data_IF_695798829159
#
_entry.id   IF_695798829159
#
_cell.length_a   1.000
_cell.length_b   1.000
_cell.length_c   1.000
_cell.angle_alpha   90.00
_cell.angle_beta   90.00
_cell.angle_gamma   90.00
#
_symmetry.space_group_name_H-M   'P 1'
#
loop_
_entity.id
_entity.type
_entity.pdbx_description
1 polymer ?
#
# COMPACT_ATOMS: atom_id res chain seq x y z
N UNK A 1 20.73 9.00 39.58
CA UNK A 1 21.66 8.32 40.50
C UNK A 1 21.08 6.79 40.46
N UNK A 2 20.86 5.81 40.30
CA UNK A 2 20.28 4.69 40.71
C UNK A 2 20.39 3.68 39.57
N UNK A 3 21.41 2.77 39.73
CA UNK A 3 22.46 1.53 38.63
C UNK A 3 21.10 0.57 39.41
N UNK A 4 20.83 -0.16 38.38
CA UNK A 4 20.29 -1.69 38.34
C UNK A 4 20.71 -2.12 36.70
N UNK A 5 22.14 -2.17 36.64
CA UNK A 5 22.87 -3.50 35.76
C UNK A 5 22.34 -4.80 36.10
N UNK A 6 21.34 -5.35 35.47
CA UNK A 6 21.00 -6.84 35.06
C UNK A 6 22.17 -7.63 34.29
N UNK A 7 22.70 -8.58 35.35
CA UNK A 7 23.95 -9.11 34.72
C UNK A 7 23.79 -9.78 33.92
N UNK A 8 24.94 -10.36 32.78
CA UNK A 8 25.22 -11.05 31.62
C UNK A 8 25.98 -12.15 31.77
N UNK A 9 25.11 -13.46 31.53
CA UNK A 9 25.49 -14.78 31.99
C UNK A 9 26.97 -14.97 30.96
N UNK A 10 27.30 -15.63 31.42
CA UNK A 10 28.84 -16.18 30.21
C UNK A 10 28.39 -17.43 29.93
N UNK A 11 28.25 -17.93 28.72
CA UNK A 11 28.43 -19.69 28.82
C UNK A 11 29.65 -19.67 27.76
N UNK A 12 30.78 -20.30 28.98
CA UNK A 12 31.88 -21.32 28.46
C UNK A 12 31.13 -22.45 28.20
N UNK A 13 31.99 -22.95 27.46
CA UNK A 13 31.66 -23.84 26.83
C UNK A 13 33.16 -24.93 26.81
N UNK A 14 33.13 -25.73 28.03
CA UNK A 14 34.57 -26.50 28.19
C UNK A 14 35.13 -27.33 27.06
N UNK A 15 36.09 -27.05 26.08
CA UNK A 15 36.82 -28.06 25.39
C UNK A 15 37.40 -29.37 26.19
N UNK A 16 36.78 -30.34 26.30
CA UNK A 16 37.14 -31.81 27.19
C UNK A 16 37.67 -32.70 25.35
N UNK A 17 38.67 -32.38 25.37
CA UNK A 17 38.91 -33.99 24.23
C UNK A 17 38.96 -35.17 25.09
N UNK A 18 38.92 -36.41 24.55
CA UNK A 18 38.72 -37.65 25.21
C UNK A 18 38.20 -38.50 24.15
N UNK A 19 38.93 -39.15 23.08
CA UNK A 19 39.50 -40.11 23.09
C UNK A 19 38.70 -41.31 22.48
N UNK A 20 39.07 -41.64 21.31
CA UNK A 20 37.89 -43.21 20.48
C UNK A 20 37.59 -44.16 21.45
N UNK A 21 36.69 -44.41 21.16
CA UNK A 21 35.53 -46.00 20.91
C UNK A 21 34.89 -46.13 20.24
N UNK A 22 35.58 -46.60 19.32
CA UNK A 22 34.89 -47.07 17.93
C UNK A 22 34.05 -48.20 18.42
N UNK A 23 32.26 -47.99 18.71
CA UNK A 23 31.23 -48.25 18.41
C UNK A 23 30.44 -48.05 17.18
N UNK A 24 30.69 -49.49 16.30
CA UNK A 24 29.74 -49.20 15.32
C UNK A 24 28.32 -48.50 15.28
N UNK A 25 28.01 -47.66 15.92
CA UNK A 25 26.39 -46.80 15.48
C UNK A 25 25.98 -46.55 14.67
N UNK A 26 25.65 -47.56 13.90
CA UNK A 26 24.63 -47.04 12.40
C UNK A 26 24.09 -45.94 12.86
N UNK A 27 24.80 -44.98 11.91
CA UNK A 27 24.00 -43.63 11.64
C UNK A 27 23.06 -43.57 11.46
N UNK A 28 22.11 -43.39 12.35
CA UNK A 28 20.44 -43.02 12.43
C UNK A 28 20.53 -42.00 11.41
N UNK A 29 20.66 -41.35 10.48
CA UNK A 29 20.27 -40.34 9.39
C UNK A 29 18.82 -40.21 10.14
N UNK A 30 19.22 -39.03 11.00
CA UNK A 30 17.94 -38.27 11.38
C UNK A 30 17.33 -36.86 10.06
N UNK A 31 16.18 -37.78 9.48
CA UNK A 31 15.81 -36.70 8.37
C UNK A 31 14.67 -36.12 9.40
N UNK A 32 15.89 -34.91 9.26
CA UNK A 32 15.12 -33.28 9.83
C UNK A 32 14.41 -32.46 8.65
N UNK A 33 13.57 -32.31 8.56
CA UNK A 33 13.03 -30.39 7.66
C UNK A 33 14.48 -30.48 6.96
N UNK A 34 15.29 -29.75 7.25
CA UNK A 34 16.57 -29.35 6.49
C UNK A 34 17.47 -30.60 5.83
N UNK A 35 16.89 -31.86 5.61
CA UNK A 35 17.52 -32.79 4.81
C UNK A 35 16.65 -32.39 3.46
N UNK A 36 15.08 -32.32 3.78
CA UNK A 36 14.25 -32.60 2.30
C UNK A 36 14.69 -31.72 1.27
N UNK A 37 14.25 -32.61 0.34
CA UNK A 37 15.40 -31.16 -1.08
C UNK A 37 13.78 -29.92 -1.08
N UNK A 38 14.82 -28.78 -1.57
CA UNK A 38 13.58 -27.43 -1.26
C UNK A 38 12.54 -26.86 -2.11
N UNK A 39 12.64 -28.43 -3.81
CA UNK A 39 10.71 -28.20 -3.65
C UNK A 39 9.96 -29.57 -2.74
N UNK A 40 10.73 -30.13 -2.18
CA UNK A 40 9.47 -31.07 -1.20
C UNK A 40 9.23 -30.03 -0.68
N UNK A 41 10.07 -29.73 0.05
CA UNK A 41 9.59 -28.69 1.53
C UNK A 41 8.94 -27.53 0.62
N UNK A 42 8.87 -26.75 0.01
CA UNK A 42 8.52 -25.93 -0.62
C UNK A 42 6.11 -26.74 -1.00
N UNK A 43 6.44 -27.78 -1.23
CA UNK A 43 5.18 -28.37 -1.70
C UNK A 43 4.73 -28.44 0.15
N UNK A 44 5.57 -28.68 0.87
CA UNK A 44 4.88 -29.33 2.62
C UNK A 44 4.55 -27.94 2.75
N UNK A 45 5.67 -26.85 2.61
CA UNK A 45 5.08 -25.73 3.02
C UNK A 45 3.50 -24.65 2.77
N UNK A 46 3.05 -25.66 1.35
CA UNK A 46 1.75 -25.02 0.16
C UNK A 46 0.86 -25.67 1.41
N UNK A 47 1.23 -26.47 2.19
CA UNK A 47 -0.37 -27.11 2.42
C UNK A 47 -0.16 -27.18 3.91
N UNK A 48 0.24 -26.17 4.52
CA UNK A 48 0.13 -25.47 5.98
C UNK A 48 -0.36 -24.18 6.25
N UNK A 49 -0.87 -23.84 6.91
CA UNK A 49 -1.17 -22.65 7.08
C UNK A 49 -0.21 -21.35 7.21
N UNK A 50 -0.62 -20.20 6.45
CA UNK A 50 0.55 -19.44 6.08
C UNK A 50 1.00 -18.51 7.45
N UNK A 51 0.17 -18.23 8.25
CA UNK A 51 0.52 -18.14 9.55
C UNK A 51 1.81 -18.94 10.53
N UNK A 52 1.31 -20.47 10.16
CA UNK A 52 2.42 -21.26 10.22
C UNK A 52 3.98 -21.30 9.63
N UNK A 53 3.68 -21.06 8.52
CA UNK A 53 5.03 -20.96 7.40
C UNK A 53 5.75 -20.00 8.17
N UNK A 54 5.27 -18.31 8.19
CA UNK A 54 5.64 -17.33 8.82
C UNK A 54 6.29 -17.39 10.25
N UNK A 55 5.61 -17.80 11.15
CA UNK A 55 5.97 -18.24 12.41
C UNK A 55 6.53 -18.95 12.91
N UNK A 56 6.45 -20.19 12.62
CA UNK A 56 7.21 -21.57 12.80
C UNK A 56 8.20 -21.66 11.98
N UNK A 57 8.23 -22.32 10.61
CA UNK A 57 9.02 -22.44 10.02
C UNK A 57 10.18 -21.64 9.51
N UNK A 58 9.32 -20.53 9.02
CA UNK A 58 10.24 -19.72 8.45
C UNK A 58 11.73 -19.63 9.72
N UNK A 59 11.43 -19.65 10.70
CA UNK A 59 12.39 -19.45 11.87
C UNK A 59 13.32 -20.70 12.21
N UNK A 60 12.78 -21.52 11.84
CA UNK A 60 13.39 -22.80 12.10
C UNK A 60 15.26 -22.77 11.78
N UNK A 61 15.14 -22.53 10.42
CA UNK A 61 17.09 -22.91 9.51
C UNK A 61 16.62 -21.70 8.43
N UNK A 62 18.17 -21.59 7.98
CA UNK A 62 18.03 -20.62 6.92
C UNK A 62 17.64 -21.24 5.79
N UNK A 63 17.63 -22.59 6.03
CA UNK A 63 16.90 -23.10 4.37
C UNK A 63 15.30 -23.00 4.61
N UNK A 64 14.94 -23.24 5.48
CA UNK A 64 13.24 -23.25 5.99
C UNK A 64 12.90 -21.68 5.84
N UNK A 65 14.00 -20.40 6.34
CA UNK A 65 14.04 -19.06 5.49
C UNK A 65 13.29 -19.00 4.08
N UNK A 66 14.39 -19.72 3.59
CA UNK A 66 14.73 -19.38 1.95
C UNK A 66 13.18 -19.84 1.49
N UNK A 67 12.83 -20.97 1.75
CA UNK A 67 11.46 -21.74 1.11
C UNK A 67 10.51 -21.21 1.20
N UNK A 68 10.48 -20.48 2.58
CA UNK A 68 9.19 -19.68 2.93
C UNK A 68 8.97 -18.68 2.62
N UNK A 69 10.20 -18.17 2.20
CA UNK A 69 9.95 -16.55 1.69
C UNK A 69 9.45 -17.04 0.18
N UNK A 70 9.93 -17.86 -0.73
CA UNK A 70 9.56 -18.55 -2.04
C UNK A 70 7.35 -18.21 -1.92
N UNK A 71 7.43 -19.73 -0.41
CA UNK A 71 6.01 -19.71 -1.11
C UNK A 71 5.30 -18.40 -0.31
N UNK A 72 5.55 -17.35 0.67
CA UNK A 72 4.87 -16.24 1.51
C UNK A 72 4.59 -15.26 0.20
N UNK A 73 5.90 -15.15 -0.40
CA UNK A 73 6.26 -14.11 -1.24
C UNK A 73 5.23 -14.20 -2.45
N UNK A 74 5.30 -15.70 -3.05
CA UNK A 74 4.29 -16.00 -4.05
C UNK A 74 2.73 -16.06 -3.68
N UNK A 75 2.70 -16.48 -2.67
CA UNK A 75 0.99 -16.51 -1.80
C UNK A 75 0.79 -14.77 -2.07
N UNK A 76 1.72 -14.12 -1.56
CA UNK A 76 1.36 -12.90 -1.63
C UNK A 76 0.95 -11.89 -3.28
N UNK A 77 1.84 -12.85 -3.94
CA UNK A 77 1.62 -11.91 -5.18
C UNK A 77 0.25 -12.49 -6.00
N UNK A 78 0.22 -13.67 -5.99
CA UNK A 78 -1.22 -14.54 -6.52
C UNK A 78 -2.27 -13.86 -5.72
N UNK A 79 -2.48 -13.68 -4.95
CA UNK A 79 -3.55 -13.30 -4.01
C UNK A 79 -4.58 -12.09 -4.81
N UNK A 80 -3.69 -11.24 -5.60
CA UNK A 80 -4.26 -10.12 -6.43
C UNK A 80 -4.75 -10.72 -7.42
N UNK A 81 -4.42 -11.73 -8.22
CA UNK A 81 -5.15 -12.62 -8.97
C UNK A 81 -6.56 -13.49 -8.41
N UNK A 82 -6.01 -14.04 -7.45
CA UNK A 82 -7.37 -14.37 -6.80
C UNK A 82 -8.68 -13.68 -6.42
N UNK A 83 -8.22 -12.58 -5.98
CA UNK A 83 -9.33 -11.36 -5.65
C UNK A 83 -10.01 -11.10 -6.91
N UNK A 84 -9.24 -10.65 -7.88
CA UNK A 84 -9.51 -10.33 -9.18
C UNK A 84 -10.75 -11.47 -9.71
N UNK A 85 -9.92 -12.69 -9.75
CA UNK A 85 -11.07 -13.57 -10.21
C UNK A 85 -12.15 -13.62 -9.01
N UNK A 86 -12.87 -13.32 -8.11
CA UNK A 86 -13.55 -13.71 -7.16
C UNK A 86 -14.18 -12.48 -7.30
N UNK A 87 -13.68 -11.38 -7.23
CA UNK A 87 -14.98 -10.31 -7.71
C UNK A 87 -15.27 -10.59 -9.25
N UNK A 88 -14.53 -11.05 -10.13
CA UNK A 88 -15.47 -11.08 -11.31
C UNK A 88 -16.17 -12.27 -11.22
N UNK A 89 -16.43 -13.49 -10.39
CA UNK A 89 -17.09 -14.08 -9.83
C UNK A 89 -18.70 -14.01 -9.66
N UNK A 90 -18.05 -12.93 -8.60
CA UNK A 90 -19.54 -12.40 -8.03
C UNK A 90 -20.10 -11.44 -9.14
N UNK A 91 -19.56 -10.68 -9.56
CA UNK A 91 -19.91 -10.07 -10.70
C UNK A 91 -21.05 -10.43 -11.52
N UNK A 92 -20.40 -11.79 -12.07
CA UNK A 92 -21.41 -12.34 -13.29
C UNK A 92 -22.25 -13.48 -12.45
N UNK A 93 -22.77 -13.79 -11.06
CA UNK A 93 -23.41 -13.95 -10.60
C UNK A 93 -24.56 -13.15 -10.16
N UNK A 94 -23.81 -12.08 -10.16
CA UNK A 94 -24.56 -10.45 -9.68
C UNK A 94 -25.92 -10.38 -10.89
N UNK A 95 -25.07 -10.42 -12.01
CA UNK A 95 -26.12 -10.46 -13.83
C UNK A 95 -26.41 -11.25 -13.65
N UNK A 96 -26.80 -12.88 -13.13
CA UNK A 96 -27.62 -14.09 -13.53
C UNK A 96 -29.03 -13.99 -12.24
N UNK A 97 -28.90 -13.00 -10.98
CA UNK A 97 -29.87 -13.33 -10.51
C UNK A 97 -31.08 -12.80 -10.47
N UNK A 98 -32.36 -12.97 -10.41
CA UNK A 98 -33.39 -12.73 -11.12
C UNK A 98 -34.09 -12.06 -9.52
N UNK A 99 -34.08 -12.43 -8.44
CA UNK A 99 -34.19 -12.22 -6.99
C UNK A 99 -33.75 -10.92 -6.44
N UNK A 100 -34.49 -10.49 -6.16
CA UNK A 100 -34.09 -8.96 -5.48
C UNK A 100 -32.93 -9.25 -4.17
N UNK A 101 -33.67 -10.24 -3.46
CA UNK A 101 -32.78 -10.65 -1.76
C UNK A 101 -31.35 -10.97 -2.36
N UNK A 102 -31.58 -12.43 -3.02
CA UNK A 102 -29.93 -12.23 -3.44
C UNK A 102 -28.74 -11.36 -4.24
N UNK A 103 -30.02 -10.53 -5.20
CA UNK A 103 -28.78 -9.17 -5.78
C UNK A 103 -28.10 -8.31 -4.48
N UNK A 104 -29.12 -7.88 -3.46
CA UNK A 104 -28.57 -7.26 -2.14
C UNK A 104 -27.29 -7.81 -2.02
N UNK A 105 -27.57 -9.45 -1.39
CA UNK A 105 -26.38 -10.28 -0.75
C UNK A 105 -25.37 -9.91 -1.60
N UNK A 106 -25.74 -10.45 -2.92
CA UNK A 106 -24.23 -10.59 -4.14
C UNK A 106 -23.31 -9.07 -3.94
N UNK A 107 -24.65 -7.78 -4.40
CA UNK A 107 -23.77 -6.58 -4.35
C UNK A 107 -23.17 -6.12 -3.51
N UNK A 108 -23.77 -6.64 -2.05
CA UNK A 108 -22.86 -6.22 -0.44
C UNK A 108 -21.55 -7.26 -0.71
N UNK A 109 -21.95 -8.28 -0.80
CA UNK A 109 -20.24 -9.12 -1.14
C UNK A 109 -19.25 -8.78 -2.10
N UNK A 110 -20.02 -8.08 -3.09
CA UNK A 110 -19.29 -7.36 -4.22
C UNK A 110 -18.50 -6.32 -3.62
N UNK A 111 -19.12 -5.26 -2.52
CA UNK A 111 -18.53 -3.92 -1.89
C UNK A 111 -17.23 -4.82 -0.81
N UNK A 112 -17.33 -5.68 -0.48
CA UNK A 112 -17.01 -5.97 0.75
C UNK A 112 -15.50 -6.39 -0.31
N UNK A 113 -15.44 -6.97 -1.52
CA UNK A 113 -14.40 -7.77 -2.23
C UNK A 113 -13.45 -6.46 -2.99
N UNK A 114 -14.04 -4.96 -2.81
CA UNK A 114 -13.74 -4.25 -3.13
C UNK A 114 -12.93 -3.31 -2.20
N UNK A 115 -13.24 -2.86 -1.14
CA UNK A 115 -12.66 -2.51 0.03
C UNK A 115 -11.22 -3.73 0.33
N UNK A 116 -11.90 -4.83 0.13
CA UNK A 116 -10.52 -5.84 0.22
C UNK A 116 -9.38 -5.65 0.12
N UNK A 117 -9.72 -5.61 -1.49
CA UNK A 117 -8.76 -5.70 -3.00
C UNK A 117 -7.88 -4.42 -2.39
N UNK A 118 -9.00 -3.27 -2.04
CA UNK A 118 -7.80 -1.43 -2.28
C UNK A 118 -7.01 -1.66 -0.87
N UNK A 119 -7.57 -2.49 0.42
CA UNK A 119 -6.27 -3.04 0.76
C UNK A 119 -4.98 -3.76 0.53
N UNK A 120 -5.32 -4.60 -0.24
CA UNK A 120 -4.11 -5.48 -1.04
C UNK A 120 -3.49 -4.61 -1.71
N UNK A 121 -4.03 -3.84 -2.49
CA UNK A 121 -3.33 -2.65 -3.19
C UNK A 121 -2.37 -2.06 -2.43
N UNK A 122 -2.76 -1.52 -1.71
CA UNK A 122 -2.22 -0.44 -0.47
C UNK A 122 -0.89 -1.59 -0.10
N UNK A 123 -0.96 -2.39 0.53
CA UNK A 123 -0.38 -3.77 1.24
C UNK A 123 0.84 -3.62 -0.09
N UNK A 124 0.16 -3.99 -1.34
CA UNK A 124 1.18 -4.42 -2.09
C UNK A 124 1.90 -2.81 -2.30
N UNK A 125 1.54 -1.53 -2.82
CA UNK A 125 1.93 -0.78 -2.96
C UNK A 125 3.72 -0.49 -1.67
N UNK A 126 2.64 -0.93 -0.21
CA UNK A 126 4.06 -0.55 0.44
C UNK A 126 4.94 -1.56 0.52
N UNK A 127 5.16 -2.89 0.15
CA UNK A 127 6.18 -4.10 0.77
C UNK A 127 6.46 -4.69 -1.08
N UNK A 128 6.09 -4.48 -2.26
CA UNK A 128 6.37 -5.35 -3.11
C UNK A 128 7.97 -5.35 -3.56
N UNK A 129 8.35 -3.68 -3.46
CA UNK A 129 10.00 -3.27 -3.89
C UNK A 129 10.39 -4.37 -3.04
N UNK A 130 10.05 -5.00 -1.53
CA UNK A 130 11.24 -5.84 -0.74
C UNK A 130 10.57 -6.93 -1.00
N UNK A 131 9.46 -7.32 -1.32
CA UNK A 131 9.53 -9.02 -1.24
C UNK A 131 9.34 -9.47 -3.02
N UNK A 132 9.39 -8.92 -4.01
CA UNK A 132 9.70 -8.96 -5.30
C UNK A 132 10.71 -7.85 -6.00
N UNK A 133 11.92 -8.25 -5.40
CA UNK A 133 13.07 -6.96 -5.87
C UNK A 133 13.23 -7.49 -7.53
N UNK A 134 13.06 -6.46 -8.39
CA UNK A 134 13.22 -6.93 -10.14
C UNK A 134 15.18 -7.52 -9.91
N UNK A 135 15.97 -7.16 -9.08
CA UNK A 135 17.23 -7.54 -9.17
C UNK A 135 17.58 -8.04 -8.03
N UNK A 136 16.82 -9.06 -7.00
CA UNK A 136 18.14 -9.77 -5.91
C UNK A 136 19.18 -9.67 -5.32
N UNK A 137 19.80 -9.54 -6.34
CA UNK A 137 21.85 -9.54 -6.12
C UNK A 137 21.75 -8.37 -5.38
N UNK A 138 21.18 -7.08 -5.87
CA UNK A 138 21.37 -5.43 -5.69
C UNK A 138 20.31 -5.10 -4.66
N UNK A 139 19.15 -5.94 -4.43
CA UNK A 139 18.35 -5.52 -3.31
C UNK A 139 17.59 -6.91 -2.79
N UNK A 140 18.16 -6.40 -1.24
CA UNK A 140 18.00 -7.32 -0.07
C UNK A 140 16.24 -7.98 -0.72
N UNK A 141 16.01 -9.09 -0.92
CA UNK A 141 14.85 -9.81 -0.49
C UNK A 141 14.18 -10.07 0.85
N UNK A 142 13.04 -9.42 0.93
CA UNK A 142 12.59 -9.54 2.43
C UNK A 142 11.53 -10.55 1.74
N UNK A 143 10.90 -11.68 3.28
CA UNK A 143 9.86 -12.19 3.38
C UNK A 143 8.61 -11.66 3.88
N UNK A 144 7.70 -11.58 2.99
CA UNK A 144 5.97 -11.16 3.58
C UNK A 144 6.06 -12.16 4.92
N UNK A 145 6.26 -11.63 5.81
CA UNK A 145 5.94 -12.52 7.44
C UNK A 145 4.58 -12.42 7.67
N UNK A 146 3.55 -11.94 7.12
CA UNK A 146 2.00 -11.58 7.57
C UNK A 146 1.13 -12.49 7.46
N UNK A 147 1.71 -14.17 8.05
CA UNK A 147 0.98 -15.16 7.34
C UNK A 147 -0.45 -15.36 7.53
N UNK A 148 -0.60 -14.71 8.66
CA UNK A 148 -2.11 -14.61 8.81
C UNK A 148 -3.13 -13.47 8.20
N UNK A 149 -2.57 -12.85 7.26
CA UNK A 149 -3.10 -11.60 6.64
C UNK A 149 -3.44 -12.64 5.21
N UNK A 150 -2.59 -13.21 5.28
CA UNK A 150 -2.73 -14.49 3.65
C UNK A 150 -3.64 -15.46 3.78
N UNK A 151 -3.96 -15.92 5.31
CA UNK A 151 -4.62 -16.95 5.29
C UNK A 151 -6.04 -16.09 5.45
N UNK A 152 -6.32 -15.06 6.17
CA UNK A 152 -7.62 -14.54 6.97
C UNK A 152 -7.99 -13.72 5.32
N UNK A 153 -7.23 -13.48 4.09
CA UNK A 153 -7.63 -13.27 2.56
C UNK A 153 -8.10 -14.77 2.08
N UNK A 154 -7.65 -15.48 2.09
CA UNK A 154 -7.80 -16.88 1.26
C UNK A 154 -9.64 -17.35 2.19
N UNK A 155 -9.74 -17.07 3.21
CA UNK A 155 -10.93 -17.63 4.38
C UNK A 155 -11.67 -16.48 3.44
N UNK A 156 -11.80 -15.19 3.57
CA UNK A 156 -12.97 -14.36 3.15
C UNK A 156 -12.64 -14.11 1.57
N UNK A 157 -11.87 -14.52 1.14
CA UNK A 157 -12.11 -15.08 -0.78
C UNK A 157 -13.33 -16.53 -0.69
N UNK A 158 -13.18 -17.32 -0.09
CA UNK A 158 -13.99 -19.14 -0.41
C UNK A 158 -15.18 -18.50 0.58
N UNK A 159 -15.11 -17.63 1.81
CA UNK A 159 -16.51 -16.96 2.01
C UNK A 159 -17.66 -16.23 0.76
N UNK A 160 -16.53 -14.98 0.26
CA UNK A 160 -17.39 -14.63 -0.71
C UNK A 160 -17.77 -15.40 -2.10
N UNK A 161 -17.23 -16.73 -2.20
CA UNK A 161 -17.67 -17.33 -3.57
C UNK A 161 -18.72 -18.57 -2.71
N UNK A 162 -18.62 -19.32 -1.71
CA UNK A 162 -19.02 -20.20 -1.19
C UNK A 162 -20.16 -20.03 -0.60
N UNK A 163 -20.18 -19.11 0.01
CA UNK A 163 -21.12 -18.39 0.95
C UNK A 163 -21.50 -16.77 1.39
N UNK A 164 -21.71 -15.95 0.17
CA UNK A 164 -21.51 -14.56 0.18
C UNK A 164 -22.32 -14.09 1.85
N UNK A 165 -23.64 -14.45 1.65
CA UNK A 165 -24.12 -14.28 3.06
C UNK A 165 -23.63 -14.04 4.23
N UNK A 166 -22.47 -15.20 4.27
CA UNK A 166 -21.85 -15.36 5.26
C UNK A 166 -20.80 -13.58 5.89
N UNK A 167 -20.29 -12.97 5.09
CA UNK A 167 -19.83 -12.08 4.80
C UNK A 167 -20.78 -10.48 5.90
N UNK A 168 -21.87 -11.07 5.97
CA UNK A 168 -22.75 -9.78 6.48
C UNK A 168 -23.15 -10.57 7.75
N UNK A 169 -23.64 -9.31 8.75
CA UNK A 169 -24.56 -9.78 10.19
C UNK A 169 -25.73 -8.93 9.99
N UNK A 170 -26.45 -9.29 11.14
CA UNK A 170 -27.60 -8.02 11.23
C UNK A 170 -27.03 -6.81 11.40
N UNK A 171 -26.08 -6.36 11.92
CA UNK A 171 -25.62 -5.24 12.24
C UNK A 171 -24.42 -4.91 10.98
N UNK A 172 -24.48 -5.15 10.13
CA UNK A 172 -23.53 -4.60 8.64
C UNK A 172 -22.50 -6.21 8.29
N UNK A 173 -21.42 -5.89 7.76
CA UNK A 173 -20.59 -6.38 7.53
C UNK A 173 -19.95 -7.24 8.82
N UNK A 174 -19.51 -8.13 8.45
CA UNK A 174 -18.75 -9.62 8.98
C UNK A 174 -17.52 -8.83 10.06
N UNK A 175 -17.63 -8.80 11.51
CA UNK A 175 -16.39 -8.08 12.33
C UNK A 175 -15.01 -8.53 11.60
N UNK A 176 -14.66 -9.59 11.22
CA UNK A 176 -13.23 -10.35 10.42
C UNK A 176 -13.17 -9.68 9.46
N UNK A 177 -13.79 -8.72 8.64
CA UNK A 177 -13.52 -7.61 8.03
C UNK A 177 -13.13 -6.49 8.34
N UNK A 178 -13.21 -5.65 9.18
CA UNK A 178 -13.21 -4.65 9.96
C UNK A 178 -11.47 -5.13 10.99
N UNK A 179 -11.43 -6.36 11.51
CA UNK A 179 -10.19 -7.21 11.75
C UNK A 179 -9.00 -6.74 10.93
N UNK A 180 -9.34 -7.50 9.68
CA UNK A 180 -8.64 -7.44 8.45
C UNK A 180 -8.17 -6.57 7.62
N UNK A 181 -8.79 -5.35 7.68
CA UNK A 181 -8.43 -3.74 7.44
C UNK A 181 -7.67 -3.34 8.58
N UNK A 182 -8.12 -3.34 9.62
CA UNK A 182 -7.01 -3.19 10.81
C UNK A 182 -5.83 -3.72 11.21
N UNK A 183 -5.21 -4.82 10.65
CA UNK A 183 -4.49 -5.66 10.32
C UNK A 183 -4.10 -5.37 9.12
N UNK A 184 -4.17 -5.12 7.97
CA UNK A 184 -3.55 -4.50 6.98
C UNK A 184 -2.48 -3.22 7.45
N UNK A 185 -3.19 -2.36 8.40
CA UNK A 185 -2.74 -0.97 8.86
C UNK A 185 -1.49 -1.04 9.25
N UNK A 186 -1.81 -1.85 10.38
CA UNK A 186 -0.94 -2.24 11.74
C UNK A 186 0.24 -2.85 10.87
N UNK A 187 0.03 -4.09 10.31
CA UNK A 187 1.37 -4.69 9.37
C UNK A 187 1.61 -3.79 8.22
N UNK A 188 1.41 -2.78 7.63
CA UNK A 188 1.93 -1.70 7.09
C UNK A 188 2.92 -0.42 8.03
N UNK A 189 2.17 -0.36 8.73
CA UNK A 189 2.94 0.48 10.08
C UNK A 189 4.32 0.03 10.50
N UNK A 190 4.25 -1.26 10.76
CA UNK A 190 5.18 -1.84 11.41
C UNK A 190 6.21 -2.09 10.13
N UNK A 191 5.98 -2.60 9.43
CA UNK A 191 6.38 -2.60 8.11
C UNK A 191 7.58 -1.12 8.03
N UNK A 192 6.80 -0.42 7.63
CA UNK A 192 7.74 0.97 7.07
C UNK A 192 8.86 0.97 8.49
N UNK A 193 7.94 1.22 9.23
CA UNK A 193 8.95 1.67 10.92
C UNK A 193 9.95 0.60 11.00
N UNK A 194 9.64 -0.93 10.65
CA UNK A 194 10.86 -1.53 11.46
C UNK A 194 11.42 -1.96 10.22
N UNK A 195 10.65 -2.65 9.70
CA UNK A 195 11.37 -3.52 8.00
C UNK A 195 12.04 -2.70 7.37
N UNK A 196 11.76 -2.08 6.86
CA UNK A 196 11.88 -0.90 5.65
C UNK A 196 13.04 0.19 5.99
N UNK A 197 12.74 0.01 7.61
CA UNK A 197 13.78 1.44 7.87
C UNK A 197 15.58 0.34 8.03
N UNK A 198 15.43 -0.98 8.37
CA UNK A 198 16.50 -1.88 8.36
C UNK A 198 17.29 -1.71 6.62
N UNK A 199 16.49 -1.85 5.83
CA UNK A 199 17.14 -2.04 4.24
C UNK A 199 16.93 -0.77 3.48
N UNK A 200 16.40 -0.05 3.65
CA UNK A 200 16.23 1.31 2.82
C UNK A 200 17.25 1.94 3.43
N UNK A 201 18.37 2.10 2.46
CA UNK A 201 19.68 2.77 2.34
C UNK A 201 19.93 4.08 1.91
N UNK A 202 18.67 3.77 0.79
CA UNK A 202 19.21 4.91 -0.46
C UNK A 202 17.70 5.22 -0.82
N UNK A 203 17.87 5.99 -1.55
CA UNK A 203 16.44 6.81 -2.18
C UNK A 203 16.16 5.72 -3.35
N UNK A 204 17.25 5.17 -4.19
CA UNK A 204 17.00 3.67 -5.24
C UNK A 204 16.23 2.76 -4.74
N UNK A 205 16.45 2.38 -3.25
CA UNK A 205 15.78 1.46 -2.66
C UNK A 205 14.31 1.79 -2.49
N UNK A 206 13.67 2.95 -1.76
CA UNK A 206 12.54 3.20 -1.80
C UNK A 206 11.72 3.76 -3.22
N UNK A 207 12.33 4.06 -4.14
CA UNK A 207 11.89 4.07 -5.36
C UNK A 207 10.49 4.82 -6.21
N UNK A 208 10.00 4.61 -6.78
CA UNK A 208 8.95 5.01 -6.91
C UNK A 208 7.64 5.18 -5.71
N UNK A 209 8.07 4.57 -4.64
CA UNK A 209 6.65 4.39 -3.82
C UNK A 209 5.73 5.31 -3.82
N UNK A 210 5.74 6.13 -4.03
CA UNK A 210 5.03 7.49 -3.77
C UNK A 210 3.69 7.41 -5.27
N UNK A 211 4.58 6.95 -6.21
CA UNK A 211 3.88 6.75 -7.09
C UNK A 211 2.90 5.32 -6.93
N UNK A 212 3.28 4.27 -6.64
CA UNK A 212 3.00 2.82 -5.62
C UNK A 212 1.88 3.36 -4.82
N UNK A 213 1.84 4.08 -4.01
CA UNK A 213 0.51 4.58 -3.53
C UNK A 213 -0.18 5.39 -4.14
N UNK A 214 -0.07 6.60 -4.94
CA UNK A 214 -0.94 6.89 -5.68
C UNK A 214 -1.61 6.18 -6.68
N UNK A 215 -1.27 5.44 -7.07
CA UNK A 215 -1.56 3.96 -8.17
C UNK A 215 -2.97 3.59 -7.19
N UNK A 216 -2.92 3.69 -6.39
CA UNK A 216 -3.66 2.71 -5.36
C UNK A 216 -5.51 3.54 -5.67
N UNK A 217 -5.63 4.85 -5.63
CA UNK A 217 -6.07 5.97 -6.08
C UNK A 217 -7.65 4.62 -6.44
N UNK A 218 -8.44 4.86 -6.17
CA UNK A 218 -9.79 4.47 -7.19
C UNK A 218 -10.20 5.30 -8.29
N UNK A 219 -9.88 5.80 -8.20
CA UNK A 219 -10.26 7.69 -9.42
C UNK A 219 -9.53 8.43 -9.51
N UNK A 220 -10.05 9.24 -10.53
CA UNK A 220 -8.62 10.60 -10.63
C UNK A 220 -7.65 10.15 -11.24
N UNK A 221 -6.71 8.93 -11.45
CA UNK A 221 -5.43 8.85 -12.28
C UNK A 221 -5.62 9.45 -13.49
N UNK A 222 -4.50 9.79 -14.17
CA UNK A 222 -4.73 10.33 -15.83
C UNK A 222 -2.87 10.11 -15.86
N UNK A 223 -2.78 9.43 -17.28
CA UNK A 223 -1.32 8.85 -17.82
C UNK A 223 -1.44 9.91 -18.80
N UNK A 224 -0.46 11.12 -18.54
CA UNK A 224 -0.36 11.96 -19.39
C UNK A 224 0.34 11.80 -20.69
N UNK A 225 1.84 11.36 -20.03
CA UNK A 225 2.90 10.83 -21.00
C UNK A 225 3.27 9.67 -20.08
N UNK A 226 4.14 8.37 -21.32
CA UNK A 226 4.57 7.41 -21.12
C UNK A 226 5.74 6.79 -22.02
N UNK A 227 7.16 7.37 -22.04
CA UNK A 227 7.74 7.06 -23.11
C UNK A 227 9.20 5.78 -22.32
N UNK A 228 9.19 5.11 -22.94
CA UNK A 228 10.32 3.39 -22.60
C UNK A 228 12.04 4.52 -24.07
N UNK A 229 12.70 5.30 -23.14
CA UNK A 229 13.64 5.37 -24.32
C UNK A 229 14.80 4.70 -23.74
N UNK A 230 14.64 4.00 -24.80
CA UNK A 230 16.21 2.76 -25.50
C UNK A 230 17.09 3.60 -25.92
N UNK A 231 18.44 3.88 -25.38
CA UNK A 231 19.42 4.57 -26.01
C UNK A 231 20.54 3.71 -26.97
N UNK A 232 20.49 4.07 -28.30
CA UNK A 232 21.34 3.11 -29.10
C UNK A 232 22.46 3.34 -29.08
N UNK A 233 23.29 2.68 -28.45
CA UNK A 233 24.40 2.83 -27.74
C UNK A 233 25.06 3.02 -26.06
N UNK A 234 23.86 2.86 -25.02
CA UNK A 234 24.11 2.73 -23.93
C UNK A 234 22.67 1.98 -24.00
N UNK A 235 22.68 0.59 -23.10
CA UNK A 235 21.93 -1.22 -22.95
C UNK A 235 21.11 -0.63 -21.59
N UNK A 236 20.88 0.39 -21.76
CA UNK A 236 19.91 0.59 -20.47
C UNK A 236 18.61 1.50 -20.91
N UNK A 237 17.36 0.98 -21.08
CA UNK A 237 16.33 1.80 -21.15
C UNK A 237 15.86 2.57 -20.19
N UNK A 238 15.44 3.67 -20.05
CA UNK A 238 14.82 4.65 -18.90
C UNK A 238 13.52 5.04 -19.24
N UNK A 239 12.75 4.52 -18.47
CA UNK A 239 11.36 4.79 -18.33
C UNK A 239 11.23 6.21 -17.94
N UNK A 240 10.28 7.16 -18.57
CA UNK A 240 9.80 8.45 -18.41
C UNK A 240 8.40 8.42 -18.26
N UNK A 241 7.88 9.03 -17.41
CA UNK A 241 6.51 9.49 -16.86
C UNK A 241 5.71 10.52 -16.95
N UNK A 242 5.00 11.32 -17.39
CA UNK A 242 4.16 12.38 -16.60
C UNK A 242 3.13 11.63 -16.22
N UNK A 243 2.06 11.96 -15.05
CA UNK A 243 1.16 11.43 -14.31
C UNK A 243 0.26 12.43 -13.54
N UNK A 244 -0.93 12.70 -13.98
CA UNK A 244 -1.39 13.49 -13.03
C UNK A 244 -2.49 12.69 -11.98
N UNK A 245 -2.85 13.05 -10.81
CA UNK A 245 -3.74 12.55 -9.83
C UNK A 245 -4.41 13.70 -9.04
N UNK A 246 -6.19 13.54 -9.24
CA UNK A 246 -7.03 14.37 -8.59
C UNK A 246 -7.65 13.52 -7.48
N UNK A 247 -7.64 14.25 -6.48
CA UNK A 247 -8.69 13.95 -5.49
C UNK A 247 -9.89 15.04 -5.38
N UNK A 248 -11.18 14.32 -5.31
CA UNK A 248 -12.27 15.26 -5.23
C UNK A 248 -12.06 15.85 -3.53
N UNK A 249 -12.37 17.38 -3.12
CA UNK A 249 -13.12 17.80 -2.00
C UNK A 249 -11.87 17.35 -0.92
N UNK A 250 -10.60 17.60 -1.51
CA UNK A 250 -9.01 17.11 -0.29
C UNK A 250 -8.04 18.00 -0.65
N UNK A 251 -7.38 18.21 0.46
CA UNK A 251 -6.35 18.89 0.72
C UNK A 251 -5.13 18.40 1.28
N UNK A 252 -3.82 18.96 0.79
CA UNK A 252 -2.31 18.29 1.72
C UNK A 252 -1.42 19.59 1.03
N UNK A 253 -1.26 19.95 2.55
CA UNK A 253 -0.36 21.58 1.90
C UNK A 253 0.92 20.64 3.15
N UNK A 254 1.68 21.70 3.22
CA UNK A 254 3.59 21.61 3.89
C UNK A 254 3.84 22.66 3.87
N UNK A 255 4.08 23.32 5.23
CA UNK A 255 4.00 24.26 5.93
C UNK A 255 6.12 24.00 6.58
N UNK A 256 6.49 24.96 6.45
CA UNK A 256 7.96 24.91 6.81
C UNK A 256 7.62 25.57 8.26
N UNK A 257 8.66 24.30 9.11
CA UNK A 257 8.58 24.92 10.58
C UNK A 257 9.77 24.65 11.16
N UNK A 258 10.74 25.65 12.67
CA UNK A 258 11.46 25.06 12.78
C UNK A 258 12.67 24.09 13.23
N UNK A 259 13.89 23.27 12.57
CA UNK A 259 13.96 21.86 12.18
C UNK A 259 14.95 21.90 13.99
N UNK A 260 14.60 20.55 14.18
CA UNK A 260 15.54 20.47 15.33
C UNK A 260 16.51 19.93 14.96
N UNK A 261 17.96 19.87 15.37
CA UNK A 261 19.17 19.52 14.73
C UNK A 261 19.47 18.36 14.03
N UNK A 262 18.72 17.51 15.57
CA UNK A 262 18.59 15.99 15.20
C UNK A 262 17.84 15.29 14.43
N UNK A 263 17.04 15.89 13.69
CA UNK A 263 16.04 15.74 12.57
C UNK A 263 16.14 15.47 11.10
N UNK A 264 17.18 15.29 10.69
CA UNK A 264 17.51 15.38 9.27
C UNK A 264 17.87 13.84 8.68
N UNK A 265 17.41 13.19 8.91
CA UNK A 265 17.39 11.83 7.82
C UNK A 265 16.01 11.75 6.98
N UNK A 266 17.21 12.30 5.91
CA UNK A 266 16.23 12.04 4.52
C UNK A 266 15.33 10.55 4.07
N UNK A 267 15.58 9.82 4.99
CA UNK A 267 14.92 8.68 4.88
C UNK A 267 13.36 8.65 5.81
N UNK A 268 13.67 9.29 6.90
CA UNK A 268 12.76 9.61 7.80
C UNK A 268 11.74 10.28 7.23
N UNK A 269 12.01 11.50 6.05
CA UNK A 269 11.22 12.66 5.45
C UNK A 269 10.57 11.95 4.62
N UNK A 270 11.29 11.28 3.50
CA UNK A 270 10.51 10.47 2.65
C UNK A 270 9.54 9.53 3.26
N UNK A 271 9.74 8.39 4.20
CA UNK A 271 9.31 7.82 5.30
C UNK A 271 7.64 8.29 5.35
N UNK A 272 8.04 9.53 5.87
CA UNK A 272 6.77 10.28 6.91
C UNK A 272 5.98 11.01 5.67
N UNK A 273 6.42 11.52 4.24
CA UNK A 273 5.30 11.81 3.11
C UNK A 273 4.97 10.72 2.70
N UNK A 274 5.05 9.67 2.86
CA UNK A 274 4.64 8.35 2.27
C UNK A 274 3.49 7.82 3.16
N UNK A 275 3.90 8.03 4.31
CA UNK A 275 2.59 7.72 5.46
C UNK A 275 1.38 8.76 5.05
N UNK A 276 1.92 9.76 4.85
CA UNK A 276 0.59 10.96 4.96
C UNK A 276 -0.25 10.10 3.92
N UNK A 277 0.45 10.61 2.81
CA UNK A 277 0.01 10.04 1.12
C UNK A 277 -0.76 9.11 1.37
N UNK A 278 -0.39 7.95 2.35
CA UNK A 278 -1.03 6.41 1.77
C UNK A 278 -2.51 6.64 2.93
N UNK A 279 -2.20 7.49 4.20
CA UNK A 279 -3.66 7.56 4.92
C UNK A 279 -4.41 8.23 4.00
N UNK A 280 -3.85 9.73 3.27
CA UNK A 280 -5.24 10.53 2.19
C UNK A 280 -5.55 9.35 1.65
N UNK A 281 -4.67 8.81 0.46
CA UNK A 281 -5.35 7.85 -0.37
C UNK A 281 -6.60 6.73 0.15
N UNK A 282 -6.29 6.31 1.13
CA UNK A 282 -6.85 5.30 2.16
C UNK A 282 -8.03 6.12 2.36
N UNK A 283 -8.17 7.27 3.17
CA UNK A 283 -9.52 7.92 3.67
C UNK A 283 -10.03 8.10 2.31
N UNK A 284 -9.45 8.67 1.15
CA UNK A 284 -10.25 8.84 -0.19
C UNK A 284 -10.87 7.98 -0.74
N UNK A 285 -10.25 6.49 -0.50
CA UNK A 285 -10.22 5.89 -1.08
C UNK A 285 -12.36 4.94 -0.04
N UNK A 286 -12.08 5.07 1.11
CA UNK A 286 -13.20 4.97 1.48
C UNK A 286 -14.37 5.53 1.85
N UNK A 287 -14.34 6.92 1.38
CA UNK A 287 -15.39 7.56 0.93
C UNK A 287 -15.89 7.49 -0.25
N UNK A 288 -14.97 7.20 -1.46
CA UNK A 288 -15.51 6.72 -2.38
C UNK A 288 -15.97 5.86 -2.59
N UNK A 289 -15.91 4.29 -1.61
CA UNK A 289 -16.68 3.18 -1.85
C UNK A 289 -17.76 2.68 -0.58
N UNK A 290 -17.82 4.11 0.55
CA UNK A 290 -19.21 4.26 0.78
C UNK A 290 -20.20 4.98 0.26
N UNK A 291 -20.02 6.10 -0.68
CA UNK A 291 -20.77 6.59 -1.55
C UNK A 291 -21.35 5.80 -2.82
N UNK A 292 -20.01 4.62 -3.24
CA UNK A 292 -20.63 3.74 -4.67
C UNK A 292 -21.54 2.27 -4.01
N UNK A 293 -21.51 1.98 -2.60
CA UNK A 293 -22.05 1.02 -1.69
C UNK A 293 -23.64 1.74 -1.64
N UNK A 294 -23.85 3.12 -0.79
CA UNK A 294 -24.43 3.69 -0.38
C UNK A 294 -25.52 3.85 -2.55
N UNK A 295 -24.82 4.26 -3.25
CA UNK A 295 -25.81 4.05 -4.52
C UNK A 295 -25.82 3.01 -5.46
N UNK A 296 -25.37 1.43 -4.80
CA UNK A 296 -25.41 0.21 -5.60
C UNK A 296 -26.78 0.16 -4.70
N UNK A 297 -26.54 0.17 -3.38
CA UNK A 297 -28.08 -0.68 -2.38
C UNK A 297 -29.17 0.52 -3.00
N UNK A 298 -29.37 1.64 -3.02
CA UNK A 298 -30.65 2.38 -3.34
C UNK A 298 -30.85 1.91 -4.44
N UNK A 299 -30.31 1.93 -5.96
CA UNK A 299 -30.32 0.91 -7.30
C UNK A 299 -30.68 -0.57 -7.10
N UNK A 300 -30.50 -1.07 -5.85
CA UNK A 300 -30.98 -2.52 -5.73
C UNK A 300 -32.15 -3.06 -4.68
N UNK A 301 -32.73 -1.72 -4.61
CA UNK A 301 -33.97 -1.81 -3.46
C UNK A 301 -35.79 -2.28 -4.19
N UNK A 302 -36.23 -3.08 -4.09
CA UNK A 302 -37.79 -2.80 -4.64
C UNK A 302 -38.60 -2.32 -3.31
N UNK A 303 -39.53 -2.52 -4.22
CA UNK A 303 -40.80 -0.99 -3.70
C UNK A 303 -41.22 -1.29 -1.99
N UNK A 304 -40.72 -2.55 -1.76
CA UNK A 304 -41.24 -3.26 0.10
C UNK A 304 -39.85 -3.24 0.97
N UNK A 305 -39.07 -2.50 0.59
CA UNK A 305 -37.43 -2.39 1.84
C UNK A 305 -37.74 -0.72 2.13
N UNK A 306 -37.47 -0.39 3.26
CA UNK A 306 -37.17 0.90 3.26
C UNK A 306 -35.49 1.40 2.75
N UNK A 307 -35.72 2.75 2.58
CA UNK A 307 -34.39 3.40 1.90
C UNK A 307 -33.29 3.13 2.39
N UNK A 308 -31.96 3.01 2.08
CA UNK A 308 -31.02 2.97 3.24
C UNK A 308 -30.59 4.14 3.42
N UNK A 309 -29.77 4.06 4.21
CA UNK A 309 -29.64 5.64 5.20
C UNK A 309 -28.30 6.27 4.44
N UNK A 310 -28.20 7.35 4.03
CA UNK A 310 -27.50 8.25 3.78
C UNK A 310 -25.94 8.21 4.20
N UNK A 311 -25.25 8.13 3.60
CA UNK A 311 -23.56 8.60 4.11
C UNK A 311 -23.84 9.44 5.14
N UNK A 312 -23.46 9.23 6.34
CA UNK A 312 -23.07 10.74 7.55
C UNK A 312 -21.93 11.30 6.19
N UNK A 313 -22.44 13.27 6.75
CA UNK A 313 -21.21 14.20 6.36
C UNK A 313 -20.15 13.74 7.47
N UNK A 314 -19.47 13.01 6.83
CA UNK A 314 -17.72 12.79 7.19
C UNK A 314 -16.14 13.73 6.50
N UNK A 315 -15.16 14.07 7.60
CA UNK A 315 -14.67 14.17 7.21
C UNK A 315 -13.46 14.15 8.08
N UNK A 316 -12.00 13.59 7.42
CA UNK A 316 -10.99 13.05 7.57
C UNK A 316 -9.94 14.13 8.12
N UNK A 317 -8.92 14.28 8.83
CA UNK A 317 -8.04 15.31 9.02
C UNK A 317 -6.75 14.54 9.76
N UNK A 318 -5.55 14.69 9.25
CA UNK A 318 -4.46 14.69 9.34
C UNK A 318 -3.00 15.33 9.75
N UNK A 319 -2.44 15.46 10.59
CA UNK A 319 -1.58 16.53 10.66
C UNK A 319 -0.41 15.49 10.78
N UNK A 320 1.03 16.23 11.40
CA UNK A 320 2.48 15.55 11.83
C UNK A 320 3.69 16.39 10.99
N UNK A 321 4.58 16.35 11.85
CA UNK A 321 5.83 17.30 11.63
C UNK A 321 6.50 15.72 11.74
N UNK A 322 7.57 16.43 11.11
CA UNK A 322 9.14 16.20 10.57
C UNK A 322 10.49 16.83 9.95
N UNK A 323 11.14 16.93 10.18
CA UNK A 323 12.54 17.66 9.49
C UNK A 323 12.27 19.05 8.89
N UNK A 324 11.43 19.54 9.79
CA UNK A 324 11.00 21.25 9.61
C UNK A 324 10.10 21.12 8.26
N UNK A 325 8.87 20.24 8.22
CA UNK A 325 7.84 20.10 7.87
C UNK A 325 6.86 20.10 8.65
N UNK A 326 5.88 20.52 8.54
CA UNK A 326 4.86 20.70 8.88
C UNK A 326 3.60 20.09 7.84
N UNK A 327 3.18 19.19 8.00
CA UNK A 327 1.42 18.24 7.10
C UNK A 327 0.45 18.20 7.63
N UNK A 328 0.12 19.14 6.87
CA UNK A 328 -1.96 18.92 7.09
C UNK A 328 -2.20 18.62 5.51
N UNK A 329 -3.34 17.43 6.12
CA UNK A 329 -4.02 16.70 5.23
C UNK A 329 -5.16 15.92 5.12
N UNK A 330 -6.36 15.92 4.15
CA UNK A 330 -7.45 15.13 4.95
C UNK A 330 -8.41 15.10 3.69
N UNK A 331 -9.35 15.05 3.45
CA UNK A 331 -10.51 15.24 2.56
C UNK A 331 -12.08 14.91 3.52
N UNK A 332 -12.94 15.41 2.43
CA UNK A 332 -14.40 15.50 3.00
C UNK A 332 -15.31 14.78 1.77
N UNK A 333 -16.16 14.01 2.25
CA UNK A 333 -17.17 12.99 1.68
C UNK A 333 -18.34 14.44 1.08
N UNK A 334 -18.74 13.96 0.10
CA UNK A 334 -20.01 14.51 -0.90
C UNK A 334 -20.69 15.24 -0.04
N UNK A 335 -21.44 14.47 1.08
CA UNK A 335 -22.55 15.23 2.10
C UNK A 335 -22.08 16.12 2.89
N UNK A 336 -20.38 16.28 3.48
CA UNK A 336 -19.66 17.09 4.55
C UNK A 336 -19.62 18.15 3.68
N UNK A 337 -19.24 17.66 2.30
CA UNK A 337 -18.71 19.00 1.21
C UNK A 337 -20.55 20.15 1.31
N UNK A 338 -21.24 19.15 0.44
CA UNK A 338 -22.65 20.05 0.43
C UNK A 338 -22.94 20.74 2.07
N UNK A 339 -22.96 19.93 2.86
CA UNK A 339 -23.15 20.58 4.34
C UNK A 339 -22.90 21.75 4.74
N UNK A 340 -21.18 21.71 4.45
CA UNK A 340 -20.53 23.60 4.67
C UNK A 340 -20.34 24.36 3.49
N UNK A 341 -20.47 23.68 2.27
CA UNK A 341 -20.51 24.97 1.52
C UNK A 341 -21.94 24.88 0.48
N UNK A 342 -22.67 24.27 0.05
CA UNK A 342 -23.97 24.34 -0.31
C UNK A 342 -25.02 25.05 0.56
N UNK A 343 -24.74 24.53 1.60
CA UNK A 343 -26.08 25.63 2.57
C UNK A 343 -26.21 27.12 2.65
N UNK A 344 -24.47 27.88 2.17
CA UNK A 344 -24.49 29.34 2.19
C UNK A 344 -24.59 29.61 1.12
N UNK A 345 -25.09 28.85 -0.35
CA UNK A 345 -26.09 29.70 -1.26
C UNK A 345 -27.52 29.63 -1.35
N UNK A 346 -28.16 29.28 -0.24
CA UNK A 346 -29.95 29.13 -0.48
C UNK A 346 -29.91 30.42 0.74
N UNK A 347 -29.41 31.12 1.59
CA UNK A 347 -30.25 31.96 2.14
C UNK A 347 -29.85 33.29 1.95
N UNK A 348 -29.38 34.01 0.70
CA UNK A 348 -29.28 35.09 0.33
C UNK A 348 -30.41 36.04 -0.43
N UNK A 349 -31.84 35.62 -1.15
CA UNK A 349 -32.42 35.92 -1.61
C UNK A 349 -33.91 36.47 -0.96
N UNK A 350 -33.75 36.81 0.06
CA UNK A 350 -35.21 37.94 0.18
C UNK A 350 -34.48 39.42 0.88
N UNK A 351 -33.84 40.36 -0.25
CA UNK A 351 -33.43 41.53 -0.08
C UNK A 351 -32.35 41.88 0.23
N UNK A 352 -31.80 42.28 -1.01
CA UNK A 352 -31.13 43.52 -1.16
C UNK A 352 -30.58 43.32 -2.77
N UNK A 353 -31.22 44.19 -3.94
CA UNK A 353 -30.89 44.77 -5.37
C UNK A 353 -29.64 45.52 -4.78
N UNK A 354 -28.52 44.70 -5.21
CA UNK A 354 -27.50 46.04 -5.81
C UNK A 354 -26.22 45.02 -6.47
N UNK A 355 -25.82 45.41 -7.86
CA UNK A 355 -24.85 44.71 -8.51
C UNK A 355 -24.05 43.88 -8.72
N UNK A 356 -24.00 43.37 -9.79
CA UNK A 356 -23.56 42.25 -10.46
C UNK A 356 -21.82 42.17 -10.40
N UNK A 357 -21.70 41.00 -9.87
CA UNK A 357 -20.18 40.35 -9.85
C UNK A 357 -20.60 38.43 -10.10
N UNK A 358 -20.68 38.29 -11.04
CA UNK A 358 -21.32 36.80 -11.24
C UNK A 358 -19.29 36.41 -10.92
N UNK A 359 -19.11 35.62 -9.99
CA UNK A 359 -18.29 34.87 -9.55
C UNK A 359 -18.45 33.99 -8.10
N UNK A 360 -19.66 33.25 -8.15
CA UNK A 360 -19.68 32.13 -7.09
C UNK A 360 -19.67 30.78 -7.69
N UNK A 361 -18.89 30.45 -8.44
CA UNK A 361 -18.76 29.16 -8.57
C UNK A 361 -18.41 28.09 -7.58
N UNK A 362 -19.11 27.44 -6.92
CA UNK A 362 -19.15 26.51 -5.91
C UNK A 362 -17.81 25.93 -5.83
N UNK A 363 -16.88 25.94 -4.75
CA UNK A 363 -15.46 26.45 -3.89
C UNK A 363 -14.77 25.09 -4.77
N UNK A 364 -14.08 25.16 -5.98
CA UNK A 364 -13.55 23.95 -6.53
C UNK A 364 -12.16 23.37 -5.43
N UNK A 365 -12.52 22.13 -4.64
CA UNK A 365 -11.19 21.88 -3.62
C UNK A 365 -10.81 20.37 -3.53
N UNK A 366 -10.34 20.38 -4.95
CA UNK A 366 -9.55 18.91 -6.02
C UNK A 366 -7.92 19.14 -5.68
N UNK A 367 -7.56 18.58 -5.22
CA UNK A 367 -6.31 18.38 -5.23
C UNK A 367 -5.84 17.61 -6.52
N UNK A 368 -4.70 18.52 -6.90
CA UNK A 368 -3.86 17.89 -8.26
C UNK A 368 -2.60 17.35 -7.85
N UNK A 369 -2.35 16.11 -7.85
CA UNK A 369 -1.20 15.85 -8.13
C UNK A 369 -0.43 15.39 -9.07
N UNK A 370 0.36 16.41 -9.64
CA UNK A 370 1.18 16.41 -10.92
C UNK A 370 2.69 15.26 -10.99
N UNK A 371 3.09 14.10 -11.43
CA UNK A 371 4.12 13.66 -11.54
C UNK A 371 5.10 13.69 -12.41
N UNK A 372 6.28 13.88 -12.55
CA UNK A 372 7.36 13.79 -13.19
C UNK A 372 8.45 12.54 -12.92
N UNK A 373 8.60 12.05 -13.67
CA UNK A 373 9.04 10.24 -13.04
C UNK A 373 10.26 10.22 -14.41
N UNK A 374 11.49 10.21 -13.95
CA UNK A 374 12.46 9.28 -14.77
C UNK A 374 13.56 8.72 -14.12
N UNK A 375 13.34 6.98 -14.64
CA UNK A 375 13.66 5.75 -13.41
C UNK A 375 14.47 4.89 -14.47
N UNK A 376 15.28 4.18 -13.92
CA UNK A 376 15.68 2.68 -14.66
C UNK A 376 14.47 2.04 -14.40
N UNK A 377 14.29 0.95 -15.25
CA UNK A 377 13.59 -0.45 -15.23
C UNK A 377 13.37 -0.82 -13.65
N UNK A 378 14.12 -1.33 -13.30
CA UNK A 378 14.28 -1.87 -11.79
C UNK A 378 13.94 -0.81 -10.88
N UNK A 379 13.78 0.31 -10.82
CA UNK A 379 12.91 1.29 -9.88
C UNK A 379 11.61 1.66 -10.38
N UNK A 380 11.16 1.19 -11.56
CA UNK A 380 9.56 1.67 -11.89
C UNK A 380 8.74 1.23 -11.17
N UNK A 381 7.36 2.33 -11.11
CA UNK A 381 6.30 1.51 -10.55
C UNK A 381 5.54 0.02 -10.76
N UNK A 382 5.11 -0.41 -9.60
CA UNK A 382 4.34 -1.67 -9.98
C UNK A 382 3.60 -1.72 -11.54
N UNK A 383 2.73 -0.77 -11.72
CA UNK A 383 2.12 -0.57 -13.07
C UNK A 383 2.70 -0.93 -14.17
N UNK A 384 3.84 -0.19 -14.18
CA UNK A 384 5.16 -0.70 -15.23
C UNK A 384 5.71 -2.33 -15.42
N UNK A 385 5.62 -2.80 -14.61
CA UNK A 385 6.22 -4.24 -15.05
C UNK A 385 6.03 -4.95 -16.21
N UNK A 386 5.01 -5.27 -16.32
CA UNK A 386 3.98 -6.07 -17.05
C UNK A 386 4.28 -5.53 -18.62
N UNK A 387 5.08 -4.15 -18.55
CA UNK A 387 5.02 -3.64 -19.92
C UNK A 387 6.49 -3.48 -19.94
N UNK A 388 7.33 -3.92 -19.72
CA UNK A 388 8.83 -4.00 -19.59
C UNK A 388 8.58 -5.40 -19.86
N UNK A 389 9.06 -5.98 -21.07
CA UNK A 389 9.46 -7.20 -21.25
C UNK A 389 10.29 -7.93 -20.75
N UNK A 390 9.71 -8.65 -19.47
CA UNK A 390 10.23 -9.54 -18.50
C UNK A 390 11.48 -10.44 -18.70
N UNK A 391 11.50 -11.38 -20.07
CA UNK A 391 12.37 -12.32 -20.15
C UNK A 391 13.77 -11.98 -20.22
N UNK A 392 14.13 -10.77 -21.16
CA UNK A 392 15.67 -10.37 -21.49
C UNK A 392 16.35 -9.67 -20.08
N UNK A 393 15.46 -9.41 -18.89
CA UNK A 393 15.92 -8.32 -18.05
C UNK A 393 17.17 -9.73 -16.93
N UNK A 394 16.54 -11.15 -16.98
CA UNK A 394 17.34 -12.14 -16.63
C UNK A 394 18.70 -12.02 -16.55
N UNK A 395 19.19 -12.48 -18.10
CA UNK A 395 20.22 -12.99 -18.69
C UNK A 395 21.38 -11.88 -19.12
N UNK A 396 21.21 -11.08 -19.16
CA UNK A 396 22.25 -10.08 -19.74
C UNK A 396 22.97 -8.52 -19.37
N UNK A 397 22.63 -8.55 -18.19
CA UNK A 397 22.87 -6.81 -17.08
C UNK A 397 24.37 -7.18 -16.08
N UNK A 398 25.21 -7.91 -16.39
CA UNK A 398 26.64 -7.78 -15.52
C UNK A 398 27.16 -6.73 -15.58
N UNK A 399 26.65 -5.42 -16.41
CA UNK A 399 27.29 -4.08 -15.81
C UNK A 399 26.92 -3.37 -14.88
N UNK A 400 28.20 -3.31 -14.08
CA UNK A 400 28.04 -2.62 -12.95
C UNK A 400 27.42 -0.83 -13.41
N UNK A 401 26.34 -0.47 -13.47
CA UNK A 401 25.56 0.83 -14.26
C UNK A 401 24.55 1.21 -12.95
N UNK A 402 25.09 2.47 -12.59
CA UNK A 402 24.58 3.29 -11.66
C UNK A 402 23.03 3.57 -11.96
N UNK A 403 22.36 3.26 -11.13
CA UNK A 403 20.47 3.21 -11.49
C UNK A 403 20.43 4.86 -11.12
N UNK A 404 19.84 5.40 -12.00
CA UNK A 404 19.05 6.82 -12.66
C UNK A 404 17.42 6.86 -11.94
N UNK A 405 17.44 8.18 -10.91
CA UNK A 405 16.26 8.12 -10.72
C UNK A 405 16.12 9.58 -10.25
N UNK A 406 15.15 10.00 -10.61
CA UNK A 406 14.40 11.03 -10.40
C UNK A 406 12.98 11.66 -10.62
N UNK A 407 12.20 11.82 -9.48
CA UNK A 407 11.45 11.95 -9.09
C UNK A 407 10.71 13.46 -8.60
N UNK A 408 9.49 14.39 -9.04
CA UNK A 408 8.85 15.31 -9.04
C UNK A 408 7.60 15.14 -8.68
N UNK A 409 6.72 15.66 -7.45
CA UNK A 409 5.55 15.43 -7.10
C UNK A 409 4.89 16.91 -6.94
N UNK A 410 4.49 17.93 -8.13
CA UNK A 410 4.00 19.28 -8.18
C UNK A 410 2.34 18.95 -7.57
N UNK A 411 2.06 19.42 -6.05
CA UNK A 411 0.97 18.97 -5.48
C UNK A 411 0.46 20.57 -5.79
N UNK A 412 -0.66 20.71 -6.10
CA UNK A 412 -1.87 22.32 -6.10
C UNK A 412 -2.99 21.52 -5.15
N UNK A 413 -3.43 22.54 -4.38
CA UNK A 413 -4.54 22.72 -3.52
C UNK A 413 -4.97 24.00 -2.99
N UNK A 414 -5.92 23.89 -3.85
CA UNK A 414 -6.96 24.99 -3.37
C UNK A 414 -7.60 25.43 -2.42
N UNK A 415 -7.72 24.37 -1.86
CA UNK A 415 -8.82 23.99 -0.78
C UNK A 415 -7.51 24.68 0.79
N UNK A 416 -6.59 24.61 0.57
CA UNK A 416 -5.45 25.43 1.11
C UNK A 416 -5.29 26.95 1.12
N UNK A 417 -5.42 27.58 -0.28
CA UNK A 417 -5.85 28.84 -0.44
C UNK A 417 -7.08 29.59 0.16
N UNK A 418 -8.11 28.57 0.21
CA UNK A 418 -9.43 28.90 1.59
C UNK A 418 -9.12 29.16 2.83
N UNK A 419 -8.14 28.66 2.91
CA UNK A 419 -7.76 28.54 4.40
C UNK A 419 -6.41 29.61 4.95
N UNK A 420 -6.19 30.57 3.59
CA UNK A 420 -5.02 31.30 3.83
C UNK A 420 -3.29 30.17 4.09
N UNK A 421 -3.47 29.16 3.51
CA UNK A 421 -2.11 28.30 3.73
C UNK A 421 -1.75 28.41 2.24
N UNK A 422 -0.13 27.52 2.07
CA UNK A 422 0.11 27.92 0.67
C UNK A 422 -0.41 26.02 -0.09
N UNK A 423 -0.61 27.62 -1.06
CA UNK A 423 -1.88 26.38 -1.90
C UNK A 423 -0.78 25.76 -2.84
N UNK A 424 0.29 25.97 -3.19
CA UNK A 424 1.49 25.01 -4.22
C UNK A 424 2.55 24.10 -2.71
N UNK A 425 2.79 22.87 -3.42
CA UNK A 425 3.75 22.36 -2.76
C UNK A 425 4.78 21.45 -3.89
N UNK A 426 6.13 21.09 -3.67
CA UNK A 426 6.49 20.77 -4.88
C UNK A 426 7.57 19.58 -4.16
N UNK A 427 7.87 18.31 -4.27
CA UNK A 427 8.64 17.52 -3.35
C UNK A 427 8.94 17.03 -5.10
N UNK A 428 10.64 17.03 -4.35
CA UNK A 428 11.58 16.21 -5.57
C UNK A 428 12.74 14.83 -4.47
N UNK A 429 12.87 13.65 -5.34
CA UNK A 429 13.68 12.83 -4.76
C UNK A 429 14.36 12.91 -6.62
N UNK A 430 15.91 12.88 -6.08
CA UNK A 430 16.89 12.35 -7.08
C UNK A 430 18.46 11.62 -6.62
N UNK A 431 18.70 10.81 -7.03
CA UNK A 431 19.72 9.78 -7.29
C UNK A 431 20.88 11.00 -7.03
N UNK A 432 21.24 11.91 -7.68
CA UNK A 432 22.38 13.09 -8.00
C UNK A 432 22.94 13.27 -6.53
N UNK A 433 22.56 12.97 -5.02
CA UNK A 433 23.05 13.66 -4.22
C UNK A 433 24.35 13.09 -3.59
N UNK A 434 25.19 13.94 -4.59
CA UNK A 434 26.30 14.01 -3.76
C UNK A 434 26.30 15.57 -2.32
N UNK A 435 26.49 15.04 -1.67
CA UNK A 435 26.66 16.36 -0.51
C UNK A 435 28.23 16.14 -0.55
N UNK A 436 28.06 17.06 -1.54
CA UNK A 436 29.59 18.23 -0.56
C UNK A 436 29.36 18.44 0.79
N UNK A 437 29.60 17.66 1.48
CA UNK A 437 30.08 18.63 2.94
C UNK A 437 31.26 18.97 2.36
N UNK A 438 31.67 20.49 2.03
CA UNK A 438 32.16 20.88 2.50
C UNK A 438 32.27 21.15 3.62
N UNK A 439 33.83 21.08 4.26
CA UNK A 439 34.73 21.32 5.43
C UNK A 439 34.13 22.41 6.30
#
# INVERSE_FOLDING_TARGET
MNTNKRRKTPSTCEERKKSEKRTTDKSIYCHTLDTLPPEVLEVVLRLLPLHDVATAVRLVSRRCLNVATIVLNASFLTAGTRLENAMKHVDTMITKVKTGTDLLTLSRAFNILEMVMAQYKMLRAVTWRYTHPSKPEKFLRLCFYAGSLLDNLYDLLRRAIDCPASLFGSQGPDPSIACFVSDCKRFMNYFEKVSERRVNRSVLVSGCKAVDVLDCLVEGRQVLSFKILSNEGRKNDIISMKLKYVMKRTWFTCLEVPSMPDENSWRDEQRFMYLRLRRLVGSVNEHHFENLQYERELLSQGSTIPPPRAPPASMYSGYGEYGGQFFYYGNMNKYAYENKFKSLSVIDHEDAEVEIEEIHGTPFFDLVINVELKCSPELAPFSVRTLLRSDELEIHTKTLNRPEFYLKLDITCPASMANRLPGNFTWKLNSSRRIHHSL
#
